data_IF_178318678390
#
_entry.id   IF_178318678390
#
_cell.length_a   1.000
_cell.length_b   1.000
_cell.length_c   1.000
_cell.angle_alpha   90.00
_cell.angle_beta   90.00
_cell.angle_gamma   90.00
#
_symmetry.space_group_name_H-M   'P 1'
#
loop_
_entity.id
_entity.type
_entity.pdbx_description
1 polymer ?
#
# COMPACT_ATOMS: atom_id res chain seq x y z
N UNK A 1 23.07 1.80 -1.60
CA UNK A 1 21.61 2.36 -1.73
C UNK A 1 20.51 2.01 -2.12
N UNK A 2 19.52 1.82 -1.30
CA UNK A 2 18.11 0.69 -1.41
C UNK A 2 17.56 1.95 -1.45
N UNK A 3 16.61 1.90 -2.74
CA UNK A 3 15.08 2.11 -2.12
C UNK A 3 14.23 1.08 -1.81
N UNK A 4 14.11 0.62 -0.60
CA UNK A 4 13.66 -0.57 -0.14
C UNK A 4 12.23 -0.96 -0.20
N UNK A 5 11.71 -0.05 -0.64
CA UNK A 5 10.25 0.39 -0.89
C UNK A 5 9.82 0.15 -2.63
N UNK A 6 10.42 0.52 -3.49
CA UNK A 6 10.93 0.11 -5.06
C UNK A 6 10.40 -1.74 -5.04
N UNK A 7 12.02 -1.93 -4.54
CA UNK A 7 12.07 -3.69 -4.42
C UNK A 7 10.90 -4.25 -3.92
N UNK A 8 10.05 -3.55 -3.17
CA UNK A 8 9.36 -4.35 -2.46
C UNK A 8 8.06 -4.65 -3.06
N UNK A 9 7.62 -3.29 -3.79
CA UNK A 9 6.52 -3.54 -4.74
C UNK A 9 6.64 -4.12 -5.98
N UNK A 10 8.01 -4.09 -6.15
CA UNK A 10 8.29 -5.07 -7.49
C UNK A 10 8.28 -6.15 -6.98
N UNK A 11 8.69 -7.03 -6.03
CA UNK A 11 8.53 -8.42 -5.75
C UNK A 11 6.13 -8.55 -5.83
N UNK A 12 5.99 -7.67 -5.22
CA UNK A 12 4.49 -7.75 -5.08
C UNK A 12 4.51 -8.05 -6.76
N UNK A 13 4.47 -7.30 -7.86
CA UNK A 13 4.00 -7.46 -9.00
C UNK A 13 4.54 -9.17 -9.81
N UNK A 14 6.04 -9.52 -9.18
CA UNK A 14 6.51 -10.64 -9.89
C UNK A 14 5.85 -11.77 -9.05
N UNK A 15 5.36 -11.86 -7.76
CA UNK A 15 4.52 -12.48 -7.35
C UNK A 15 3.19 -12.95 -8.00
N UNK A 16 2.57 -11.95 -8.88
CA UNK A 16 1.27 -11.85 -9.18
C UNK A 16 1.50 -11.15 -10.56
N UNK A 17 2.14 -11.75 -11.29
CA UNK A 17 2.37 -10.99 -12.63
C UNK A 17 1.22 -11.18 -13.53
N UNK A 18 -0.09 -11.73 -13.63
CA UNK A 18 -1.44 -11.44 -14.61
C UNK A 18 -1.98 -10.02 -13.74
N UNK A 19 -1.36 -9.41 -12.38
CA UNK A 19 -2.36 -8.63 -12.21
C UNK A 19 -2.24 -7.24 -12.15
N UNK A 20 -2.31 -6.32 -13.05
CA UNK A 20 -2.28 -4.64 -13.31
C UNK A 20 -2.45 -3.82 -12.32
N UNK A 21 -2.95 -4.14 -10.88
CA UNK A 21 -3.58 -3.45 -10.22
C UNK A 21 -2.85 -4.02 -8.60
N UNK A 22 -2.61 -3.98 -7.88
CA UNK A 22 -2.83 -4.41 -6.47
C UNK A 22 -3.42 -3.11 -5.64
N UNK A 23 -4.01 -3.78 -4.40
CA UNK A 23 -5.02 -2.86 -3.37
C UNK A 23 -4.50 -3.15 -2.25
N UNK A 24 -4.07 -2.53 -1.68
CA UNK A 24 -3.38 -2.58 0.17
C UNK A 24 -4.80 -2.45 0.72
N UNK A 25 -5.53 -2.74 1.65
CA UNK A 25 -6.44 -2.08 2.75
C UNK A 25 -5.95 -2.38 4.11
N UNK A 26 -6.17 -0.66 4.46
CA UNK A 26 -5.40 -0.59 5.96
C UNK A 26 -6.62 0.18 6.83
N UNK A 27 -5.79 0.56 8.28
CA UNK A 27 -6.10 1.45 8.61
C UNK A 27 -5.34 2.75 8.58
N UNK A 28 -6.01 3.92 8.27
CA UNK A 28 -5.00 5.11 8.86
C UNK A 28 -4.54 5.38 9.84
N UNK A 29 -2.81 5.43 9.50
CA UNK A 29 -2.49 5.76 11.00
C UNK A 29 -2.75 7.28 11.74
N UNK A 30 -3.03 7.70 11.00
CA UNK A 30 -3.97 9.31 12.07
C UNK A 30 -4.86 9.26 12.53
N UNK A 31 -6.09 9.04 11.70
CA UNK A 31 -7.40 8.88 12.50
C UNK A 31 -7.95 7.12 12.20
N UNK A 32 -7.64 6.52 12.05
CA UNK A 32 -8.14 4.83 12.33
C UNK A 32 -9.02 4.53 11.24
N UNK A 33 -9.57 5.57 10.81
CA UNK A 33 -10.26 4.73 9.37
C UNK A 33 -9.88 3.96 8.54
N UNK A 34 -10.91 3.52 7.86
CA UNK A 34 -10.39 2.55 6.64
C UNK A 34 -9.50 3.14 5.43
N UNK A 35 -8.77 2.41 4.92
CA UNK A 35 -8.06 3.41 3.70
C UNK A 35 -7.20 2.53 3.04
N UNK A 36 -8.14 2.30 1.56
CA UNK A 36 -7.50 1.98 0.73
C UNK A 36 -6.60 2.58 -0.58
N UNK A 37 -5.65 1.86 -0.64
CA UNK A 37 -4.11 2.45 -1.43
C UNK A 37 -4.14 1.53 -2.87
N UNK A 38 -4.80 1.95 -4.01
CA UNK A 38 -4.16 1.05 -5.30
C UNK A 38 -3.03 1.64 -6.04
N UNK A 39 -1.90 0.33 -6.02
CA UNK A 39 -0.71 0.41 -6.45
C UNK A 39 -0.80 -0.20 -8.45
N UNK A 40 -0.64 0.66 -8.95
CA UNK A 40 -0.36 0.54 -10.49
C UNK A 40 0.91 0.26 -11.34
N UNK A 41 1.95 -0.53 -11.70
CA UNK A 41 2.97 -0.18 -12.44
C UNK A 41 3.19 0.63 -13.52
N UNK A 42 4.07 1.12 -13.61
CA UNK A 42 4.15 2.80 -14.64
C UNK A 42 5.30 2.37 -15.45
N UNK A 43 5.22 3.22 -16.72
CA UNK A 43 7.21 2.74 -17.12
C UNK A 43 8.20 3.39 -16.38
N UNK A 44 7.74 4.37 -15.33
CA UNK A 44 9.00 4.80 -14.46
C UNK A 44 8.70 4.24 -12.88
N UNK A 45 8.23 3.32 -13.05
CA UNK A 45 8.16 2.90 -11.08
C UNK A 45 7.00 2.53 -10.79
N UNK A 46 6.39 2.80 -9.83
CA UNK A 46 4.93 2.76 -9.55
C UNK A 46 4.09 3.74 -8.93
N UNK A 47 2.34 4.03 -9.46
CA UNK A 47 1.76 4.93 -8.83
C UNK A 47 1.04 4.21 -7.66
N UNK A 48 1.04 5.24 -7.17
CA UNK A 48 -0.37 5.04 -5.97
C UNK A 48 -1.60 6.09 -5.84
N UNK A 49 -2.39 5.39 -5.69
CA UNK A 49 -4.23 6.78 -5.66
C UNK A 49 -4.74 5.69 -4.36
N UNK A 50 -5.92 6.73 -3.45
CA UNK A 50 -6.32 6.32 -2.62
C UNK A 50 -5.48 6.76 -1.32
N UNK A 51 -4.45 7.45 -0.91
CA UNK A 51 -3.49 7.85 -0.08
C UNK A 51 -2.35 7.93 -0.26
N UNK A 52 -1.63 7.36 0.73
CA UNK A 52 0.19 7.13 1.12
C UNK A 52 0.79 5.91 1.67
N UNK A 53 1.62 4.93 1.00
CA UNK A 53 2.04 3.94 2.20
C UNK A 53 3.55 4.51 2.03
N UNK A 54 3.31 4.07 4.06
CA UNK A 54 4.96 4.62 4.39
C UNK A 54 5.67 3.29 4.47
N UNK A 55 6.79 3.06 4.56
CA UNK A 55 7.88 1.39 4.90
C UNK A 55 8.25 2.26 6.65
N UNK A 56 7.35 1.11 7.51
CA UNK A 56 7.65 1.28 8.67
C UNK A 56 8.76 0.42 9.59
N UNK A 57 8.84 -1.42 8.66
CA UNK A 57 9.40 -2.09 9.17
C UNK A 57 10.16 -3.02 8.01
N UNK A 58 10.55 -4.30 8.22
CA UNK A 58 11.53 -5.02 6.82
C UNK A 58 9.57 -5.59 6.25
N UNK A 59 8.81 -5.57 7.10
CA UNK A 59 7.54 -6.35 6.01
C UNK A 59 6.80 -5.65 6.60
N UNK A 60 6.68 -4.39 7.39
CA UNK A 60 4.99 -3.84 7.77
C UNK A 60 5.22 -2.10 6.90
N UNK A 61 4.16 -1.88 6.65
CA UNK A 61 3.61 -0.88 6.35
C UNK A 61 2.41 -0.11 6.71
N UNK A 62 2.52 1.69 7.51
CA UNK A 62 1.24 2.27 7.68
C UNK A 62 0.41 2.92 6.39
N UNK A 63 -0.46 2.93 6.31
CA UNK A 63 -0.97 3.18 5.01
C UNK A 63 -1.50 4.82 5.71
N UNK A 64 -2.06 5.80 4.99
CA UNK A 64 -2.32 7.39 5.18
C UNK A 64 -3.57 7.48 4.45
N UNK A 65 -5.07 7.91 4.87
CA UNK A 65 -5.82 7.87 4.15
C UNK A 65 -5.58 9.71 3.39
N UNK A 66 -6.59 10.04 1.99
CA UNK A 66 -6.44 10.87 1.66
C UNK A 66 -6.49 12.62 2.48
N UNK A 67 -7.19 12.27 3.37
CA UNK A 67 -7.57 13.62 4.22
C UNK A 67 -6.31 14.04 5.06
N UNK A 68 -6.06 12.49 6.03
CA UNK A 68 -4.89 12.92 6.47
C UNK A 68 -3.65 13.03 6.13
N UNK A 69 -3.68 12.61 4.94
CA UNK A 69 -2.18 13.02 4.18
C UNK A 69 -2.26 14.66 3.03
N UNK A 70 -3.05 15.00 3.08
CA UNK A 70 -3.34 16.65 2.81
C UNK A 70 -3.36 17.64 3.99
N UNK A 71 -4.11 17.08 5.17
CA UNK A 71 -3.62 17.78 6.25
C UNK A 71 -2.34 17.55 7.03
N UNK A 72 -1.58 16.62 6.49
CA UNK A 72 0.13 16.60 7.39
C UNK A 72 0.34 15.16 6.74
N UNK A 73 1.15 15.64 5.24
CA UNK A 73 2.12 14.56 4.77
C UNK A 73 3.16 13.67 5.38
N UNK A 74 3.60 14.22 6.04
CA UNK A 74 4.75 13.55 6.75
C UNK A 74 3.99 12.81 7.93
N UNK A 75 4.55 11.63 7.99
CA UNK A 75 4.78 10.61 9.35
C UNK A 75 5.77 11.38 10.06
N UNK A 76 5.76 11.62 10.98
CA UNK A 76 6.77 11.68 12.06
C UNK A 76 7.21 11.07 12.59
N UNK A 77 8.52 10.30 12.13
CA UNK A 77 9.15 8.57 12.69
C UNK A 77 8.86 8.89 14.26
N UNK A 78 7.83 8.65 14.53
CA UNK A 78 7.99 8.11 15.97
C UNK A 78 7.58 6.72 16.38
N UNK A 79 9.04 5.99 15.83
CA UNK A 79 8.78 4.52 16.01
C UNK A 79 8.46 4.52 17.93
N UNK A 80 6.95 4.44 18.14
CA UNK A 80 6.10 3.53 19.06
C UNK A 80 5.89 2.04 18.32
N UNK A 81 6.02 0.78 19.08
CA UNK A 81 5.91 -0.44 18.31
C UNK A 81 4.40 -0.22 19.14
N UNK A 82 3.46 0.17 18.93
CA UNK A 82 1.71 -0.65 18.93
C UNK A 82 1.77 -1.39 18.01
N UNK A 83 2.07 -2.00 18.08
CA UNK A 83 1.65 -3.88 17.80
C UNK A 83 0.02 -3.93 17.08
N UNK A 84 0.33 -3.72 15.55
CA UNK A 84 -0.68 -4.04 14.84
C UNK A 84 -0.13 -4.38 13.66
N UNK A 85 0.64 -6.46 13.47
CA UNK A 85 1.04 -6.79 12.57
C UNK A 85 0.30 -7.23 11.83
N UNK A 86 -0.17 -6.32 10.43
CA UNK A 86 -0.64 -6.40 9.51
C UNK A 86 0.47 -7.21 8.46
N UNK A 87 0.14 -8.39 8.57
CA UNK A 87 1.23 -9.26 7.07
C UNK A 87 0.50 -8.52 6.10
N UNK A 88 1.52 -8.27 5.29
CA UNK A 88 0.54 -8.16 3.83
C UNK A 88 0.48 -9.28 2.76
N UNK A 89 0.94 -10.60 3.24
CA UNK A 89 0.28 -11.89 2.86
C UNK A 89 -1.13 -12.39 2.98
N UNK A 90 -1.69 -11.85 4.41
CA UNK A 90 -3.34 -12.18 4.67
C UNK A 90 -4.12 -11.30 3.46
N UNK A 91 -4.06 -9.93 3.25
CA UNK A 91 -4.61 -8.99 2.61
C UNK A 91 -5.01 -8.84 0.82
N UNK A 92 -4.61 -9.28 0.28
CA UNK A 92 -5.29 -9.96 -1.63
C UNK A 92 -6.18 -10.14 -1.23
N UNK A 93 -7.16 -9.61 -1.36
CA UNK A 93 -8.29 -9.30 -1.80
C UNK A 93 -8.50 -10.07 -2.76
N UNK A 94 -8.98 -11.54 -3.46
CA UNK A 94 -9.52 -11.81 -4.95
C UNK A 94 -10.68 -11.05 -5.29
N UNK A 95 -10.13 -9.93 -5.96
CA UNK A 95 -11.75 -9.31 -6.99
C UNK A 95 -11.50 -10.13 -8.38
N UNK A 96 -11.96 -10.97 -8.54
CA UNK A 96 -12.56 -11.90 -9.46
C UNK A 96 -12.45 -10.68 -11.08
N UNK A 97 -12.07 -11.37 -12.10
CA UNK A 97 -11.86 -10.68 -13.71
C UNK A 97 -13.63 -10.34 -13.72
N UNK A 98 -13.97 -8.91 -13.53
CA UNK A 98 -15.42 -8.40 -14.38
C UNK A 98 -15.15 -8.81 -15.26
N UNK A 99 -16.19 -9.25 -16.19
CA UNK A 99 -16.29 -9.62 -17.36
C UNK A 99 -16.67 -8.41 -18.26
N UNK A 100 -15.89 -8.64 -19.53
CA UNK A 100 -15.89 -7.66 -20.36
C UNK A 100 -17.11 -8.66 -21.40
N UNK A 101 -18.36 -7.79 -21.26
CA UNK A 101 -19.33 -8.20 -22.44
C UNK A 101 -19.69 -6.86 -23.11
N UNK A 102 -19.86 -7.50 -24.43
CA UNK A 102 -19.74 -6.71 -25.56
C UNK A 102 -20.76 -5.22 -25.77
#
# INVERSE_FOLDING_TARGET
MLFPMIEILRKMFEANPEKSRIVIKGKCSDCGREATIDITPTSGGFGLQGGALFKCSADGYLVKCPDCYQVNPIIHDIYKPQNTNVSLLDKVSEEGPDSVLE
#
